data_IF_108014091224
#
_entry.id   IF_108014091224
#
_cell.length_a   1.000
_cell.length_b   1.000
_cell.length_c   1.000
_cell.angle_alpha   90.00
_cell.angle_beta   90.00
_cell.angle_gamma   90.00
#
_symmetry.space_group_name_H-M   'P 1'
#
loop_
_entity.id
_entity.type
_entity.pdbx_description
1 polymer ?
#
# COMPACT_ATOMS: atom_id res chain seq x y z
N UNK A 1 -6.43 -6.60 -22.79
CA UNK A 1 -5.81 -6.46 -20.98
C UNK A 1 -5.11 -5.38 -20.91
N UNK A 2 -4.76 -4.93 -19.80
CA UNK A 2 -4.16 -3.76 -19.56
C UNK A 2 -2.13 -4.38 -19.29
N UNK A 3 -1.68 -3.06 -19.77
CA UNK A 3 -0.51 -3.37 -20.25
C UNK A 3 0.08 -3.12 -19.05
N UNK A 4 0.75 -3.93 -18.38
CA UNK A 4 1.39 -3.51 -16.71
C UNK A 4 3.08 -3.56 -17.60
N UNK A 5 3.73 -2.42 -16.84
CA UNK A 5 5.46 -2.44 -17.14
C UNK A 5 5.83 -2.96 -15.44
N UNK A 6 6.43 -4.52 -15.46
CA UNK A 6 7.20 -4.80 -14.45
C UNK A 6 8.60 -4.31 -14.05
N UNK A 7 9.28 -4.68 -12.73
CA UNK A 7 10.53 -4.17 -12.59
C UNK A 7 11.42 -5.55 -13.18
N UNK A 8 12.58 -5.55 -13.58
CA UNK A 8 12.92 -6.64 -14.22
C UNK A 8 13.38 -7.99 -12.69
N UNK A 9 13.19 -7.46 -11.53
CA UNK A 9 13.25 -8.16 -10.78
C UNK A 9 11.62 -9.11 -10.37
N UNK A 10 10.34 -8.54 -10.96
CA UNK A 10 9.29 -8.96 -11.35
C UNK A 10 9.35 -9.98 -12.36
N UNK A 11 9.64 -9.70 -13.53
CA UNK A 11 9.81 -10.87 -14.51
C UNK A 11 10.37 -11.51 -14.64
N UNK A 12 12.00 -11.44 -14.25
CA UNK A 12 12.63 -12.65 -13.47
C UNK A 12 11.87 -13.81 -12.81
N UNK A 13 11.12 -13.09 -11.66
CA UNK A 13 10.47 -13.51 -11.03
C UNK A 13 9.21 -14.77 -11.50
N UNK A 14 8.58 -14.01 -12.68
CA UNK A 14 7.14 -14.75 -13.29
C UNK A 14 8.08 -15.76 -14.11
N UNK A 15 9.05 -15.66 -14.90
CA UNK A 15 9.90 -16.41 -15.56
C UNK A 15 10.69 -17.73 -15.01
N UNK A 16 10.71 -17.30 -14.10
CA UNK A 16 11.10 -18.73 -13.03
C UNK A 16 10.40 -19.62 -12.57
N UNK A 17 8.87 -18.95 -12.04
CA UNK A 17 7.90 -19.79 -11.67
C UNK A 17 7.29 -20.37 -13.04
N UNK A 18 7.10 -19.91 -14.40
CA UNK A 18 6.55 -20.79 -15.61
C UNK A 18 7.52 -21.83 -15.64
N UNK A 19 9.00 -21.36 -16.10
CA UNK A 19 10.15 -22.22 -16.17
C UNK A 19 9.85 -23.65 -15.35
N UNK A 20 9.94 -23.33 -14.00
CA UNK A 20 9.93 -24.45 -12.85
C UNK A 20 8.31 -24.99 -13.56
N UNK A 21 7.46 -24.78 -14.11
CA UNK A 21 6.36 -25.42 -14.41
C UNK A 21 5.22 -25.16 -13.35
N UNK A 22 5.36 -24.58 -12.51
CA UNK A 22 4.43 -24.01 -10.82
C UNK A 22 2.70 -23.30 -12.10
N UNK A 23 3.05 -22.73 -12.47
CA UNK A 23 1.73 -21.82 -13.37
C UNK A 23 2.42 -21.73 -15.43
N UNK A 24 0.85 -21.88 -16.00
CA UNK A 24 1.23 -22.42 -17.42
C UNK A 24 1.67 -21.01 -18.10
N UNK A 25 1.60 -19.91 -17.23
CA UNK A 25 1.78 -18.29 -18.24
C UNK A 25 2.09 -17.63 -17.06
N UNK A 26 2.51 -16.02 -17.42
CA UNK A 26 2.67 -14.85 -16.78
C UNK A 26 1.16 -14.43 -16.21
N UNK A 27 -0.03 -14.85 -16.89
CA UNK A 27 -0.83 -14.33 -16.43
C UNK A 27 -1.83 -15.11 -15.70
N UNK A 28 -1.36 -16.59 -15.28
CA UNK A 28 -1.47 -17.56 -14.34
C UNK A 28 -1.11 -16.84 -13.11
N UNK A 29 0.57 -16.36 -13.14
CA UNK A 29 1.46 -15.70 -12.28
C UNK A 29 0.62 -14.94 -11.37
N UNK A 30 0.16 -13.72 -12.43
CA UNK A 30 -0.15 -12.66 -12.00
C UNK A 30 -1.32 -12.43 -11.21
N UNK A 31 -2.39 -13.35 -12.02
CA UNK A 31 -3.72 -14.15 -11.44
C UNK A 31 -3.75 -14.55 -10.39
N UNK A 32 -2.84 -15.20 -9.85
CA UNK A 32 -2.19 -16.00 -8.43
C UNK A 32 -1.79 -15.09 -7.44
N UNK A 33 -1.14 -14.36 -7.40
CA UNK A 33 -0.69 -12.51 -7.12
C UNK A 33 -1.56 -11.79 -6.13
N UNK A 34 -1.84 -11.48 -7.57
CA UNK A 34 -3.56 -10.72 -7.60
C UNK A 34 -4.73 -11.56 -6.46
N UNK A 35 -5.06 -12.50 -6.57
CA UNK A 35 -6.03 -13.32 -5.33
C UNK A 35 -5.35 -13.43 -4.47
N UNK A 36 -4.14 -13.41 -4.23
CA UNK A 36 -3.38 -13.38 -2.76
C UNK A 36 -3.48 -12.27 -1.94
N UNK A 37 -2.89 -11.12 -2.80
CA UNK A 37 -3.34 -9.77 -2.18
C UNK A 37 -4.99 -9.66 -1.88
N UNK A 38 -5.79 -9.69 -2.71
CA UNK A 38 -7.01 -9.65 -2.44
C UNK A 38 -7.29 -10.84 -1.64
N UNK A 39 -6.85 -11.70 0.01
CA UNK A 39 -7.12 -12.75 -0.05
C UNK A 39 -6.89 -11.91 1.86
N UNK A 40 -7.64 -12.73 2.72
CA UNK A 40 -7.62 -12.05 3.97
C UNK A 40 -6.56 -12.32 4.95
N UNK A 41 -5.49 -13.53 4.27
CA UNK A 41 -3.48 -13.77 4.95
C UNK A 41 -2.98 -12.30 4.01
N UNK A 42 -3.33 -12.04 2.76
CA UNK A 42 -3.15 -10.56 2.15
C UNK A 42 -2.88 -9.71 2.99
N UNK A 43 -4.22 -9.07 3.05
CA UNK A 43 -5.12 -8.05 3.88
C UNK A 43 -4.03 -8.32 5.18
N UNK A 44 -4.37 -9.25 5.83
CA UNK A 44 -3.46 -9.83 6.99
C UNK A 44 -1.96 -9.20 6.96
N UNK A 45 -1.37 -10.04 6.23
CA UNK A 45 0.05 -9.14 5.90
C UNK A 45 0.45 -7.86 5.60
N UNK A 46 -0.85 -7.34 5.04
CA UNK A 46 -0.42 -5.47 4.10
C UNK A 46 -0.81 -4.79 5.92
N UNK A 47 -2.03 -5.07 6.60
CA UNK A 47 -2.23 -4.61 8.02
C UNK A 47 -0.91 -4.51 8.92
N UNK A 48 0.04 -6.15 9.55
CA UNK A 48 1.06 -6.21 10.02
C UNK A 48 2.20 -5.31 9.12
N UNK A 49 2.19 -5.00 8.23
CA UNK A 49 3.49 -3.96 7.66
C UNK A 49 3.28 -2.24 8.03
N UNK A 50 1.56 -1.77 8.01
CA UNK A 50 1.27 -0.98 8.18
C UNK A 50 1.32 -0.50 9.72
N UNK A 51 0.90 -1.54 10.47
CA UNK A 51 1.69 -1.06 11.97
C UNK A 51 2.65 -1.35 12.17
N UNK A 52 3.30 -1.78 11.89
CA UNK A 52 5.05 -1.08 11.95
C UNK A 52 5.21 -0.48 11.59
N UNK A 53 4.92 0.02 10.30
CA UNK A 53 5.44 1.82 9.81
C UNK A 53 4.74 2.88 11.00
N UNK A 54 3.83 2.21 11.02
CA UNK A 54 3.23 2.80 12.60
C UNK A 54 4.09 3.08 13.54
N UNK A 55 4.27 1.90 14.27
CA UNK A 55 5.53 1.97 14.83
C UNK A 55 6.62 2.75 15.00
N UNK A 56 7.36 2.61 14.06
CA UNK A 56 8.28 3.20 13.95
C UNK A 56 8.61 4.73 13.13
N UNK A 57 7.41 4.80 12.86
CA UNK A 57 6.97 6.79 12.68
C UNK A 57 6.48 7.01 14.02
N UNK A 58 6.09 6.37 15.26
CA UNK A 58 5.42 6.61 16.66
C UNK A 58 7.33 7.14 17.43
N UNK A 59 8.17 5.81 17.02
CA UNK A 59 9.68 5.90 17.69
C UNK A 59 10.13 6.32 17.54
N UNK A 60 9.91 7.52 15.97
CA UNK A 60 10.81 8.03 15.38
C UNK A 60 9.86 9.51 15.74
N UNK A 61 9.45 9.47 16.63
CA UNK A 61 8.42 11.00 16.72
C UNK A 61 7.69 11.40 15.80
N UNK A 62 7.69 10.86 14.94
CA UNK A 62 7.08 11.34 13.60
C UNK A 62 5.59 11.22 13.85
N UNK A 63 5.08 11.67 15.10
CA UNK A 63 3.64 11.40 15.52
C UNK A 63 3.05 13.01 16.04
N UNK A 64 1.86 13.17 15.70
CA UNK A 64 1.52 14.14 16.45
C UNK A 64 0.15 13.89 17.46
N UNK A 65 0.31 14.87 18.73
CA UNK A 65 -0.17 14.24 19.59
C UNK A 65 -0.93 15.62 20.28
N UNK A 66 -2.67 15.31 20.14
CA UNK A 66 -3.88 16.08 20.51
C UNK A 66 -3.66 16.07 21.87
N UNK A 67 -4.21 16.81 22.50
CA UNK A 67 -4.43 16.92 23.94
C UNK A 67 -5.80 16.82 24.40
N UNK A 68 -6.77 17.38 23.19
CA UNK A 68 -8.15 16.49 23.34
C UNK A 68 -8.62 16.51 21.99
N UNK A 69 -9.87 16.23 21.62
CA UNK A 69 -10.33 15.80 20.55
C UNK A 69 -11.02 16.93 19.78
N UNK A 70 -11.32 17.69 20.52
CA UNK A 70 -11.53 19.41 19.57
C UNK A 70 -10.37 20.11 19.13
N UNK A 71 -8.96 20.10 19.96
CA UNK A 71 -8.03 20.08 19.25
C UNK A 71 -7.80 19.51 17.88
N UNK A 72 -7.66 17.63 17.60
CA UNK A 72 -7.73 17.50 16.45
C UNK A 72 -9.02 17.57 15.90
N UNK A 73 -10.23 17.74 16.13
CA UNK A 73 -11.10 18.18 15.15
C UNK A 73 -10.93 19.23 14.57
N UNK A 74 -10.35 20.33 15.24
CA UNK A 74 -9.34 21.47 14.78
C UNK A 74 -8.73 21.48 13.58
N UNK A 75 -7.50 20.69 13.87
CA UNK A 75 -6.89 20.83 13.06
C UNK A 75 -7.21 19.82 11.58
N UNK A 76 -7.95 18.69 11.34
CA UNK A 76 -9.07 18.40 10.52
C UNK A 76 -9.39 19.54 9.69
N UNK A 77 -10.17 20.16 10.37
CA UNK A 77 -11.17 21.28 9.66
C UNK A 77 -10.39 22.56 9.20
N UNK A 78 -9.08 22.64 9.41
CA UNK A 78 -8.06 23.60 8.38
C UNK A 78 -7.52 22.79 7.41
N UNK A 79 -6.96 21.70 7.79
CA UNK A 79 -6.13 20.74 6.68
C UNK A 79 -7.39 20.85 5.71
N UNK A 80 -8.59 20.58 5.23
CA UNK A 80 -9.48 20.26 4.91
C UNK A 80 -9.81 22.02 4.09
N UNK A 81 -9.67 23.00 4.80
CA UNK A 81 -9.72 24.31 3.92
C UNK A 81 -8.42 24.95 3.25
N UNK A 82 -7.33 24.31 3.78
CA UNK A 82 -6.28 24.98 3.02
C UNK A 82 -5.85 23.81 1.67
N UNK A 83 -6.37 23.04 1.19
CA UNK A 83 -6.92 22.23 0.73
C UNK A 83 -7.42 22.85 -0.77
N UNK A 84 -8.66 23.47 -0.31
CA UNK A 84 -9.52 23.96 -1.11
C UNK A 84 -9.38 25.07 -1.75
N UNK A 85 -8.17 25.93 -1.23
CA UNK A 85 -7.50 27.12 -1.51
C UNK A 85 -5.85 26.70 -2.38
N UNK A 86 -5.56 25.57 -2.73
CA UNK A 86 -4.25 25.14 -3.29
C UNK A 86 -4.69 24.85 -4.29
N UNK A 87 -5.85 24.48 -5.56
CA UNK A 87 -6.03 24.12 -6.99
C UNK A 87 -6.43 25.31 -7.64
N UNK A 88 -6.38 26.95 -6.90
CA UNK A 88 -6.51 27.66 -7.89
C UNK A 88 -5.28 28.13 -8.37
N UNK A 89 -4.50 27.60 -9.58
CA UNK A 89 -3.60 28.04 -10.32
C UNK A 89 -3.76 27.36 -11.65
#
# INVERSE_FOLDING_TARGET
MPEIHLSEQDEKFIEEQVAAGVYSDADAVISAGLRLLGSDEGKKAALKLLLQEGIDDADAGRVHSYRSRDAFLSDIKNLSAQQKTGTDH
#
